data_IF_860941535257
#
_entry.id   IF_860941535257
#
_cell.length_a   1.000
_cell.length_b   1.000
_cell.length_c   1.000
_cell.angle_alpha   90.00
_cell.angle_beta   90.00
_cell.angle_gamma   90.00
#
_symmetry.space_group_name_H-M   'P 1'
#
loop_
_entity.id
_entity.type
_entity.pdbx_description
1 polymer ?
#
# COMPACT_ATOMS: atom_id res chain seq x y z
N UNK A 1 21.30 25.56 -4.20
CA UNK A 1 22.95 25.54 -3.80
C UNK A 1 23.46 25.66 -3.08
N UNK A 2 24.19 24.38 -2.16
CA UNK A 2 25.65 24.75 -1.63
C UNK A 2 26.51 25.55 -1.98
N UNK A 3 27.04 26.45 -2.13
CA UNK A 3 28.22 26.85 -2.72
C UNK A 3 29.23 27.38 -1.53
N UNK A 4 29.49 27.50 -0.57
CA UNK A 4 30.51 28.06 0.46
C UNK A 4 30.86 26.69 1.46
N UNK A 5 31.72 26.61 2.17
CA UNK A 5 32.18 25.73 2.96
C UNK A 5 30.89 25.96 4.88
N UNK A 6 30.79 27.25 4.84
CA UNK A 6 30.06 27.49 5.69
C UNK A 6 28.75 27.45 5.44
N UNK A 7 27.88 27.02 4.36
CA UNK A 7 27.02 26.65 3.85
C UNK A 7 26.66 24.76 3.81
N UNK A 8 27.66 23.95 3.48
CA UNK A 8 27.88 22.65 3.88
C UNK A 8 28.16 22.64 4.84
N UNK A 9 28.62 23.18 6.20
CA UNK A 9 29.01 22.77 7.66
C UNK A 9 27.65 23.16 7.92
N UNK A 10 26.65 23.71 7.62
CA UNK A 10 25.61 23.60 8.43
C UNK A 10 24.38 22.91 8.11
N UNK A 11 24.24 22.56 6.49
CA UNK A 11 23.85 21.43 5.81
C UNK A 11 24.02 19.99 6.29
N UNK A 12 25.65 20.34 6.81
CA UNK A 12 26.02 18.77 6.85
C UNK A 12 25.30 18.84 8.44
N UNK A 13 25.64 19.44 9.44
CA UNK A 13 25.29 19.48 10.78
C UNK A 13 23.97 19.17 11.11
N UNK A 14 23.11 20.24 10.37
CA UNK A 14 21.31 19.80 10.60
C UNK A 14 20.79 18.42 9.72
N UNK A 15 21.58 17.41 9.15
CA UNK A 15 21.71 16.18 8.58
C UNK A 15 22.27 15.44 9.68
N UNK A 16 23.14 15.85 10.44
CA UNK A 16 23.78 14.61 11.30
C UNK A 16 22.72 14.58 12.39
N UNK A 17 22.18 15.78 12.97
CA UNK A 17 21.55 16.20 13.88
C UNK A 17 19.86 15.18 13.83
N UNK A 18 19.61 14.80 12.69
CA UNK A 18 18.48 14.19 12.86
C UNK A 18 18.53 12.70 11.83
N UNK A 19 19.35 12.45 11.44
CA UNK A 19 19.72 11.60 10.38
C UNK A 19 19.85 9.71 11.05
N UNK A 20 20.42 9.89 12.35
CA UNK A 20 20.98 8.64 13.53
C UNK A 20 19.36 8.27 13.47
N UNK A 21 18.19 9.25 14.14
CA UNK A 21 16.73 9.18 14.61
C UNK A 21 16.09 8.91 13.73
N UNK A 22 16.34 9.24 12.76
CA UNK A 22 15.25 8.88 11.63
C UNK A 22 15.86 7.77 11.05
N UNK A 23 16.90 6.85 10.45
CA UNK A 23 17.18 5.61 10.26
C UNK A 23 16.61 4.68 10.95
N UNK A 24 16.72 5.11 12.73
CA UNK A 24 15.90 3.90 13.28
C UNK A 24 14.90 4.25 13.64
N UNK A 25 14.37 5.03 13.50
CA UNK A 25 12.47 4.93 13.09
C UNK A 25 12.11 4.24 11.63
N UNK A 26 12.53 4.84 10.47
CA UNK A 26 12.76 4.22 9.23
C UNK A 26 13.07 2.49 9.21
N UNK A 27 14.39 1.89 10.24
CA UNK A 27 14.79 0.47 10.33
C UNK A 27 13.41 -0.20 10.96
N UNK A 28 13.16 0.59 12.49
CA UNK A 28 11.78 -0.10 13.10
C UNK A 28 10.45 -0.37 12.49
N UNK A 29 10.40 0.92 11.39
CA UNK A 29 8.91 0.82 10.60
C UNK A 29 9.30 -0.38 9.64
N UNK A 30 10.21 -0.38 8.62
CA UNK A 30 10.44 -1.63 7.93
C UNK A 30 10.65 -3.29 8.63
N UNK A 31 10.98 -2.98 10.17
CA UNK A 31 10.80 -4.30 10.53
C UNK A 31 9.80 -4.56 10.44
N UNK A 32 9.20 -3.88 11.08
CA UNK A 32 7.23 -4.00 11.52
C UNK A 32 6.34 -4.50 10.13
N UNK A 33 6.99 -3.95 9.08
CA UNK A 33 6.19 -4.02 7.98
C UNK A 33 6.63 -5.83 7.39
N UNK A 34 7.75 -5.88 7.40
CA UNK A 34 8.18 -7.42 7.14
C UNK A 34 7.60 -8.41 7.91
N UNK A 35 7.40 -7.93 9.58
CA UNK A 35 6.97 -8.86 10.45
C UNK A 35 5.29 -8.89 10.07
N UNK A 36 4.78 -7.99 9.80
CA UNK A 36 3.20 -8.23 9.18
C UNK A 36 2.89 -8.97 8.09
N UNK A 37 4.11 -8.69 7.25
CA UNK A 37 4.20 -9.45 6.23
C UNK A 37 4.15 -11.08 5.69
N UNK A 38 5.46 -11.03 6.75
CA UNK A 38 5.15 -12.45 7.15
C UNK A 38 3.63 -13.06 8.42
N UNK A 39 3.02 -12.58 8.94
CA UNK A 39 1.42 -12.86 9.37
C UNK A 39 0.99 -13.02 7.93
N UNK A 40 0.81 -12.22 7.06
CA UNK A 40 -0.11 -12.82 6.07
C UNK A 40 0.10 -13.43 5.13
N UNK A 41 1.57 -13.79 5.37
CA UNK A 41 1.81 -15.10 4.14
C UNK A 41 1.58 -15.93 5.20
N UNK A 42 1.30 -16.38 6.52
CA UNK A 42 0.83 -17.77 7.49
C UNK A 42 -0.10 -17.94 7.68
N UNK A 43 -1.31 -16.62 7.22
CA UNK A 43 -2.71 -16.81 7.17
C UNK A 43 -2.89 -16.90 6.23
N UNK A 44 -2.62 -16.91 4.80
CA UNK A 44 -2.98 -17.28 3.36
C UNK A 44 -2.48 -19.23 3.34
N UNK A 45 -1.46 -19.54 4.15
CA UNK A 45 -1.23 -21.13 4.12
C UNK A 45 -1.97 -21.95 5.23
N UNK A 46 -2.81 -21.21 6.14
CA UNK A 46 -3.73 -21.78 6.81
C UNK A 46 -4.85 -22.27 6.11
N UNK A 47 -4.96 -21.63 4.94
CA UNK A 47 -6.57 -21.52 4.33
C UNK A 47 -6.61 -22.69 3.33
N UNK A 48 -6.77 -23.99 3.31
CA UNK A 48 -7.24 -24.67 2.36
C UNK A 48 -8.81 -24.89 1.70
N UNK A 49 -9.20 -23.90 1.43
CA UNK A 49 -10.80 -24.23 1.14
C UNK A 49 -10.58 -23.46 -0.58
N UNK A 50 -10.81 -24.49 -1.68
CA UNK A 50 -10.87 -24.52 -3.47
C UNK A 50 -11.75 -22.83 -3.61
N UNK A 51 -13.14 -22.57 -2.84
CA UNK A 51 -13.41 -21.52 -2.95
C UNK A 51 -12.88 -20.32 -2.61
N UNK A 52 -11.69 -20.26 -1.76
CA UNK A 52 -11.04 -19.23 -1.50
C UNK A 52 -9.82 -18.50 -2.28
N UNK A 53 -9.58 -19.45 -3.56
CA UNK A 53 -8.53 -19.50 -4.74
C UNK A 53 -8.15 -18.27 -4.98
N UNK A 54 -9.52 -17.28 -5.63
CA UNK A 54 -9.71 -15.98 -6.42
C UNK A 54 -9.18 -15.12 -5.04
N UNK A 55 -9.68 -15.15 -3.80
CA UNK A 55 -9.77 -14.00 -2.97
C UNK A 55 -8.03 -14.25 -2.18
N UNK A 56 -7.87 -15.89 -2.07
CA UNK A 56 -6.14 -15.59 -2.15
C UNK A 56 -5.14 -15.44 -2.82
N UNK A 57 -5.55 -15.51 -4.18
CA UNK A 57 -5.02 -14.96 -5.58
C UNK A 57 -4.93 -13.49 -5.32
N UNK A 58 -5.72 -12.60 -5.05
CA UNK A 58 -5.77 -10.94 -4.69
C UNK A 58 -5.18 -10.47 -3.81
N UNK A 59 -5.17 -11.62 -2.91
CA UNK A 59 -4.11 -10.97 -1.55
C UNK A 59 -2.57 -11.27 -1.67
N UNK A 60 -2.43 -12.08 -2.66
CA UNK A 60 -1.12 -12.61 -3.37
C UNK A 60 -0.44 -11.21 -4.01
N UNK A 61 -1.44 -10.95 -4.97
CA UNK A 61 -1.13 -9.61 -5.91
C UNK A 61 -0.93 -8.57 -5.12
N UNK A 62 -1.80 -8.20 -4.30
CA UNK A 62 -1.57 -6.76 -2.96
C UNK A 62 -0.64 -6.79 -2.52
N UNK A 63 0.03 -8.23 -2.04
CA UNK A 63 0.83 -8.36 -1.27
C UNK A 63 2.30 -7.73 -2.02
N UNK A 64 2.07 -8.29 -3.46
CA UNK A 64 3.67 -8.25 -4.04
C UNK A 64 3.55 -7.12 -4.86
N UNK A 65 2.62 -6.35 -4.71
CA UNK A 65 2.28 -4.79 -5.12
C UNK A 65 2.71 -3.83 -4.07
N UNK A 66 2.57 -4.56 -3.14
CA UNK A 66 2.93 -3.55 -1.60
C UNK A 66 4.60 -3.30 -1.45
N UNK A 67 5.37 -4.77 -1.60
CA UNK A 67 6.64 -4.99 -1.33
C UNK A 67 7.31 -5.63 -2.61
N UNK A 68 7.13 -5.02 -3.98
CA UNK A 68 8.50 -5.33 -4.79
C UNK A 68 9.57 -5.32 -4.60
N UNK A 69 10.29 -5.84 -5.08
CA UNK A 69 11.98 -5.18 -4.78
C UNK A 69 12.32 -3.38 -4.86
N UNK A 70 13.00 -3.33 -4.10
CA UNK A 70 12.82 -1.80 -3.48
C UNK A 70 12.09 -1.31 -3.01
N UNK A 71 10.78 -1.99 -2.55
CA UNK A 71 9.71 -1.02 -1.95
C UNK A 71 9.86 0.18 -1.20
N UNK A 72 11.13 0.25 -0.32
CA UNK A 72 11.56 1.03 0.66
C UNK A 72 12.08 2.65 0.09
N UNK A 73 12.72 2.37 -0.78
CA UNK A 73 12.82 3.64 -1.59
C UNK A 73 11.68 3.51 -2.62
N UNK A 74 10.83 2.97 -3.28
CA UNK A 74 10.27 3.17 -3.99
C UNK A 74 8.80 3.62 -3.62
N UNK A 75 8.75 3.26 -2.41
CA UNK A 75 7.25 4.18 -1.92
C UNK A 75 7.74 5.56 -1.43
N UNK A 76 9.09 5.63 -0.40
CA UNK A 76 9.10 7.10 -0.13
C UNK A 76 8.63 6.59 1.46
N UNK A 77 9.48 7.20 2.66
CA UNK A 77 9.36 7.20 3.95
C UNK A 77 7.93 7.48 4.53
N UNK A 78 6.92 8.73 3.69
CA UNK A 78 5.39 9.28 4.01
C UNK A 78 4.47 7.79 4.12
N UNK A 79 4.86 7.07 2.75
CA UNK A 79 3.60 6.50 2.37
C UNK A 79 4.34 5.00 2.97
N UNK A 80 5.16 4.34 3.34
CA UNK A 80 5.71 3.13 4.29
C UNK A 80 5.27 3.61 5.54
N UNK A 81 4.98 4.66 5.89
CA UNK A 81 4.12 4.92 7.29
C UNK A 81 2.75 4.12 7.22
N UNK A 82 1.91 4.39 6.14
CA UNK A 82 1.11 3.71 6.00
C UNK A 82 0.73 1.95 5.92
N UNK A 83 1.91 1.38 5.51
CA UNK A 83 1.68 -0.18 5.04
C UNK A 83 1.53 -1.01 6.01
N UNK A 84 1.80 -0.65 7.47
CA UNK A 84 1.55 -1.39 8.64
C UNK A 84 0.03 -0.95 8.65
N UNK A 85 -0.89 -0.29 8.04
CA UNK A 85 -2.10 -0.77 8.39
C UNK A 85 -2.61 -1.23 7.11
N UNK A 86 -2.47 -1.25 5.75
CA UNK A 86 -2.79 -1.70 4.46
C UNK A 86 -2.36 -3.50 4.62
N UNK A 87 -1.46 -4.05 5.59
CA UNK A 87 -1.14 -5.47 5.84
C UNK A 87 -2.25 -5.66 7.22
N UNK A 88 -2.48 -5.15 8.00
CA UNK A 88 -3.48 -5.52 8.96
C UNK A 88 -4.92 -5.15 8.25
N UNK A 89 -5.10 -4.64 7.11
CA UNK A 89 -6.10 -4.57 6.09
C UNK A 89 -6.74 -6.26 5.57
N UNK A 90 -5.09 -6.51 5.45
CA UNK A 90 -4.76 -8.03 4.53
C UNK A 90 -5.68 -9.13 6.25
N UNK A 91 -5.07 -8.89 6.95
CA UNK A 91 -4.88 -9.89 7.93
C UNK A 91 -6.66 -9.90 8.23
N UNK A 92 -7.57 -8.72 8.54
CA UNK A 92 -8.71 -8.81 8.87
C UNK A 92 -9.01 -8.86 8.22
N UNK A 93 -9.32 -8.59 6.51
CA UNK A 93 -9.80 -9.94 5.24
C UNK A 93 -9.73 -11.37 5.34
N UNK A 94 -8.72 -11.58 6.26
CA UNK A 94 -7.86 -13.12 5.82
C UNK A 94 -8.99 -13.67 7.14
N UNK A 95 -9.63 -12.61 8.23
CA UNK A 95 -9.95 -13.27 9.53
C UNK A 95 -11.46 -13.97 9.14
N UNK A 96 -11.98 -12.94 8.33
CA UNK A 96 -13.43 -12.75 8.08
C UNK A 96 -13.56 -13.86 6.77
N UNK A 97 -12.48 -14.11 5.75
CA UNK A 97 -12.79 -14.57 4.23
C UNK A 97 -13.62 -16.10 4.48
N UNK A 98 -13.50 -16.85 5.90
CA UNK A 98 -13.78 -18.44 5.72
C UNK A 98 -15.34 -18.20 6.16
N UNK A 99 -15.74 -17.02 7.00
CA UNK A 99 -17.00 -17.03 7.54
C UNK A 99 -17.96 -16.47 6.33
N UNK A 100 -17.42 -15.47 5.81
CA UNK A 100 -18.30 -14.68 4.48
C UNK A 100 -17.90 -14.73 3.05
N UNK A 101 -17.68 -15.83 2.43
CA UNK A 101 -17.16 -15.44 1.50
C UNK A 101 -17.76 -14.84 0.21
N UNK A 102 -19.30 -14.19 0.28
CA UNK A 102 -20.04 -13.87 -0.05
C UNK A 102 -20.21 -12.77 -0.55
N UNK A 103 -19.76 -12.26 0.66
CA UNK A 103 -19.42 -10.68 1.14
C UNK A 103 -18.44 -10.65 0.66
N UNK A 104 -17.16 -10.89 0.87
CA UNK A 104 -16.03 -10.79 0.40
C UNK A 104 -15.96 -10.70 -1.37
N UNK A 105 -16.67 -11.76 -1.85
CA UNK A 105 -17.11 -11.62 -3.25
C UNK A 105 -17.41 -10.28 -3.85
N UNK A 106 -18.12 -9.95 -3.30
CA UNK A 106 -18.94 -8.30 -3.67
C UNK A 106 -17.90 -7.28 -3.53
N UNK A 107 -17.69 -7.41 -2.71
CA UNK A 107 -16.81 -6.12 -2.03
C UNK A 107 -15.38 -6.29 -3.00
N UNK A 108 -14.87 -7.36 -3.17
CA UNK A 108 -14.00 -7.81 -4.41
C UNK A 108 -14.30 -7.37 -6.19
N UNK A 109 -15.46 -7.71 -6.43
CA UNK A 109 -15.84 -6.88 -7.64
C UNK A 109 -15.88 -5.77 -7.92
N UNK A 110 -16.43 -4.99 -6.76
CA UNK A 110 -16.49 -3.55 -6.32
C UNK A 110 -14.86 -3.08 -6.86
N UNK A 111 -13.99 -3.47 -5.89
CA UNK A 111 -12.83 -3.33 -5.97
C UNK A 111 -12.09 -3.29 -7.30
N UNK A 112 -12.08 -5.03 -8.27
CA UNK A 112 -11.66 -4.73 -9.36
C UNK A 112 -12.42 -3.94 -10.70
N UNK A 113 -13.67 -3.68 -10.00
CA UNK A 113 -14.15 -2.11 -11.43
C UNK A 113 -12.91 -1.06 -11.59
N UNK A 114 -12.42 -0.86 -10.18
CA UNK A 114 -11.71 0.28 -10.02
C UNK A 114 -10.06 -0.03 -10.48
N UNK A 115 -9.67 -0.91 -9.73
CA UNK A 115 -8.50 -1.32 -10.40
C UNK A 115 -8.23 -1.76 -11.87
N UNK A 116 -9.34 -2.25 -12.68
CA UNK A 116 -9.52 -1.99 -13.95
C UNK A 116 -9.40 -0.80 -14.80
N UNK A 117 -10.58 0.27 -14.02
CA UNK A 117 -9.98 1.79 -14.48
C UNK A 117 -9.13 2.18 -14.25
N UNK A 118 -7.70 1.70 -13.35
CA UNK A 118 -6.06 2.35 -13.10
C UNK A 118 -5.93 1.63 -14.48
N UNK A 119 -5.75 0.14 -13.93
CA UNK A 119 -4.94 -0.24 -15.71
C UNK A 119 -5.31 0.17 -17.19
N UNK A 120 -6.83 0.60 -17.33
CA UNK A 120 -7.46 0.97 -18.92
C UNK A 120 -6.29 2.79 -18.63
N UNK A 121 -6.65 3.23 -17.96
CA UNK A 121 -5.86 4.35 -17.80
C UNK A 121 -4.35 4.41 -17.86
N UNK A 122 -3.82 3.44 -17.96
CA UNK A 122 -1.95 2.97 -18.08
C UNK A 122 -1.52 2.70 -16.90
N UNK A 123 -2.07 2.41 -15.41
CA UNK A 123 -1.43 2.53 -14.05
C UNK A 123 -0.97 0.56 -14.10
N UNK A 124 0.13 0.60 -13.74
CA UNK A 124 0.57 -0.63 -13.22
C UNK A 124 0.72 -1.16 -11.87
N UNK A 125 0.88 -2.06 -11.45
CA UNK A 125 1.28 -1.94 -10.05
C UNK A 125 2.03 -3.54 -10.19
N UNK A 126 3.90 -3.56 -9.97
CA UNK A 126 4.33 -2.30 -9.03
C UNK A 126 4.08 -1.15 -10.05
N UNK A 127 4.40 0.32 -9.37
CA UNK A 127 4.01 1.41 -9.86
C UNK A 127 5.81 1.95 -10.56
N UNK A 128 5.61 1.79 -11.99
CA UNK A 128 7.49 2.58 -12.75
C UNK A 128 7.68 3.53 -11.91
N UNK A 129 9.02 3.76 -12.03
CA UNK A 129 9.06 5.36 -12.31
C UNK A 129 9.00 5.81 -12.87
N UNK A 130 9.23 7.44 -12.68
CA UNK A 130 8.46 8.38 -13.06
C UNK A 130 6.75 8.18 -14.15
N UNK A 131 5.92 7.36 -13.59
CA UNK A 131 4.68 6.89 -13.54
C UNK A 131 3.85 8.78 -13.74
N UNK A 132 3.20 9.13 -14.06
CA UNK A 132 2.23 9.89 -14.10
C UNK A 132 1.62 10.47 -12.47
N UNK A 133 1.43 11.62 -11.98
CA UNK A 133 1.24 11.91 -10.89
C UNK A 133 -0.11 11.17 -10.80
N UNK A 134 -1.40 11.66 -11.47
CA UNK A 134 -2.24 10.74 -11.43
C UNK A 134 -2.66 9.24 -10.94
N UNK A 135 -1.71 8.54 -11.70
CA UNK A 135 -1.24 7.29 -11.52
C UNK A 135 -0.82 6.53 -10.17
N UNK A 136 0.23 7.71 -10.15
CA UNK A 136 0.92 7.23 -8.55
C UNK A 136 -0.20 7.86 -7.22
N UNK A 137 -1.18 8.68 -7.51
CA UNK A 137 -2.44 8.91 -6.95
C UNK A 137 -3.39 7.86 -6.29
N UNK A 138 -3.65 7.21 -7.44
CA UNK A 138 -4.74 6.57 -7.83
C UNK A 138 -3.93 5.48 -7.40
N UNK A 139 -2.60 4.56 -7.52
CA UNK A 139 -2.30 3.27 -7.14
C UNK A 139 -2.57 3.21 -5.80
N UNK A 140 -2.23 4.22 -4.84
CA UNK A 140 -2.67 4.48 -3.36
C UNK A 140 -3.73 4.95 -2.74
N UNK A 141 -4.65 5.55 -3.93
CA UNK A 141 -6.49 5.48 -3.59
C UNK A 141 -6.83 3.73 -3.32
N UNK A 142 -6.33 2.90 -4.29
CA UNK A 142 -6.57 1.64 -4.37
C UNK A 142 -6.42 0.94 -3.19
N UNK A 143 -5.00 1.37 -2.27
CA UNK A 143 -4.98 0.74 -1.31
C UNK A 143 -5.88 1.29 -0.39
N UNK A 144 -6.14 2.31 0.01
CA UNK A 144 -7.61 3.41 0.93
C UNK A 144 -8.89 2.50 0.59
N UNK A 145 -8.80 2.14 -0.95
CA UNK A 145 -9.75 1.33 -1.46
C UNK A 145 -10.44 0.34 -0.67
N UNK A 146 -9.07 -1.08 -1.16
CA UNK A 146 -9.40 -1.84 -0.11
C UNK A 146 -9.52 -1.84 1.36
N UNK A 147 -8.94 -0.78 2.19
CA UNK A 147 -8.88 -1.26 3.54
C UNK A 147 -10.54 -0.64 4.03
N UNK A 148 -11.01 0.50 2.92
CA UNK A 148 -12.54 0.91 3.18
C UNK A 148 -13.35 -0.10 3.19
N UNK A 149 -13.08 -1.18 1.98
CA UNK A 149 -13.91 -2.51 1.57
C UNK A 149 -14.00 -3.78 2.42
N UNK A 150 -12.38 -3.78 3.25
CA UNK A 150 -12.37 -4.96 4.00
C UNK A 150 -12.11 -4.91 5.28
N UNK A 151 -11.89 -3.61 5.66
CA UNK A 151 -11.23 -3.47 6.75
C UNK A 151 -12.00 -2.00 7.97
N UNK A 152 -13.13 -1.69 7.71
CA UNK A 152 -13.18 -0.41 7.58
C UNK A 152 -13.60 0.15 9.28
N UNK A 153 -13.10 -0.84 10.42
CA UNK A 153 -11.95 -0.11 11.48
C UNK A 153 -11.27 0.43 11.44
N UNK A 154 -10.09 0.08 10.62
CA UNK A 154 -9.13 0.96 10.90
C UNK A 154 -8.83 1.93 10.02
N UNK A 155 -9.80 2.47 9.26
CA UNK A 155 -10.16 3.53 8.75
C UNK A 155 -9.17 3.94 7.84
N UNK A 156 -9.45 5.35 7.37
CA UNK A 156 -8.28 5.33 5.40
C UNK A 156 -7.56 7.20 5.74
N UNK A 157 -6.81 7.14 5.21
CA UNK A 157 -5.43 8.41 5.66
C UNK A 157 -5.72 9.34 4.57
N UNK A 158 -7.09 9.68 3.70
CA UNK A 158 -7.72 10.32 3.49
C UNK A 158 -9.07 9.52 2.37
N UNK A 159 -10.13 10.07 2.36
CA UNK A 159 -11.51 9.54 1.60
C UNK A 159 -11.66 9.12 0.99
N UNK A 160 -11.94 8.19 0.09
CA UNK A 160 -11.79 7.06 -1.10
C UNK A 160 -13.14 6.76 -1.13
N UNK A 161 -13.69 7.01 -2.75
CA UNK A 161 -14.47 6.49 -3.31
C UNK A 161 -14.68 5.95 -4.62
N UNK A 162 -15.36 5.06 -5.35
CA UNK A 162 -15.09 4.84 -6.40
C UNK A 162 -15.26 6.48 -7.13
N UNK A 163 -16.09 7.17 -7.15
CA UNK A 163 -15.96 8.52 -7.30
C UNK A 163 -14.79 8.87 -7.35
N UNK A 164 -14.35 9.34 -6.22
CA UNK A 164 -13.09 9.89 -6.70
C UNK A 164 -11.97 9.23 -6.94
N UNK A 165 -11.80 8.13 -6.92
CA UNK A 165 -11.12 7.14 -8.11
C UNK A 165 -11.05 7.41 -9.52
N UNK A 166 -12.65 7.73 -10.05
CA UNK A 166 -12.49 7.86 -11.09
C UNK A 166 -12.50 9.73 -12.01
N UNK A 167 -12.26 10.09 -10.14
CA UNK A 167 -11.76 11.46 -10.80
C UNK A 167 -10.56 12.10 -11.13
N UNK A 168 -9.76 11.40 -10.12
CA UNK A 168 -8.10 11.85 -9.89
C UNK A 168 -7.68 10.83 -11.85
N UNK A 169 -8.64 9.75 -11.86
CA UNK A 169 -7.92 8.97 -13.18
C UNK A 169 -8.43 10.63 -14.62
N UNK A 170 -9.26 10.98 -14.29
CA UNK A 170 -9.60 12.13 -15.19
C UNK A 170 -9.15 13.15 -15.44
N UNK A 171 -8.23 14.09 -14.06
CA UNK A 171 -7.41 14.99 -14.22
C UNK A 171 -6.21 14.81 -15.13
N UNK A 172 -6.17 15.68 -15.60
CA UNK A 172 -4.94 15.95 -16.51
C UNK A 172 -3.62 16.04 -16.15
#
# INVERSE_FOLDING_TARGET
>A
MVRTEAEFARVRDGVSAVVVDELFALVSLVAKILTKAREVERGMKGQNSLALLGPLGDIRGQLAGLLPNGFISGAGAERLAQFPRYLDGILDRLRTLADAPGKDRTRQSEYERMAQAYADAGGTIPLPAGSAPRLVEVRWLLEEYRVSLFAQRLGTAQPVSPQRIMKALSEK
#
